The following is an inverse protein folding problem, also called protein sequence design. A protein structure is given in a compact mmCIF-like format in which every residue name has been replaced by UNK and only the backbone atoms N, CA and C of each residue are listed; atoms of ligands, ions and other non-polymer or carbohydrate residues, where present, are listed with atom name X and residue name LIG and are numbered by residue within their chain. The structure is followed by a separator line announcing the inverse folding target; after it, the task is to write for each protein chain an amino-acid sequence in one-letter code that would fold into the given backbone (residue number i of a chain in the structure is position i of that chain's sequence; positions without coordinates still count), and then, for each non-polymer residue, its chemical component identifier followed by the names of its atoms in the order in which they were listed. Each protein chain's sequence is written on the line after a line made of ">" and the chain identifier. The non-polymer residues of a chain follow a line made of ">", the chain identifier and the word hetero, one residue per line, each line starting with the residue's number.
data_IF_316182748004
#
_entry.id   IF_316182748004
#
_cell.length_a   1.000
_cell.length_b   1.000
_cell.length_c   1.000
_cell.angle_alpha   90.00
_cell.angle_beta   90.00
_cell.angle_gamma   90.00
#
_symmetry.space_group_name_H-M   'P 1'
#
loop_
_entity.id
_entity.type
_entity.pdbx_description
1 polymer ?
#
# COMPACT_ATOMS: atom_id res chain seq x y z
N UNK A 1 3.51 24.07 -20.40
CA UNK A 1 4.09 23.48 -18.96
C UNK A 1 2.49 23.79 -17.82
N UNK A 2 2.54 22.42 -17.68
CA UNK A 2 1.24 21.35 -17.05
C UNK A 2 2.04 21.41 -15.71
N UNK A 3 1.93 22.56 -15.03
CA UNK A 3 2.58 22.90 -13.64
C UNK A 3 1.90 22.33 -12.67
N UNK A 4 1.73 21.12 -11.47
CA UNK A 4 0.41 20.49 -10.47
C UNK A 4 0.13 19.48 -11.35
N UNK A 5 0.66 18.08 -11.33
CA UNK A 5 -0.56 17.03 -11.01
C UNK A 5 -1.48 17.12 -9.55
N UNK A 6 -2.74 17.77 -9.91
CA UNK A 6 -3.83 17.80 -8.94
C UNK A 6 -4.86 16.38 -9.46
N UNK A 7 -5.20 15.71 -8.91
CA UNK A 7 -6.36 14.82 -8.72
C UNK A 7 -7.67 15.61 -8.44
N UNK A 8 -8.60 15.42 -9.46
CA UNK A 8 -9.45 16.39 -8.99
C UNK A 8 -10.50 15.90 -8.25
N UNK A 9 -10.79 14.77 -7.66
CA UNK A 9 -11.26 13.99 -6.30
C UNK A 9 -10.88 12.71 -5.92
N UNK A 10 -10.95 11.97 -4.80
CA UNK A 10 -10.63 10.72 -4.57
C UNK A 10 -11.09 9.59 -5.98
N UNK A 11 -10.49 8.41 -5.76
CA UNK A 11 -10.35 7.05 -6.95
C UNK A 11 -10.05 7.76 -8.06
N UNK A 12 -9.56 8.94 -8.82
CA UNK A 12 -9.24 9.48 -9.59
C UNK A 12 -7.22 9.16 -9.76
N UNK A 13 -6.34 9.10 -9.08
CA UNK A 13 -5.19 8.70 -9.16
C UNK A 13 -4.84 7.92 -7.96
N UNK A 14 -4.75 6.33 -8.25
CA UNK A 14 -3.69 5.60 -6.98
C UNK A 14 -2.20 5.46 -7.32
N UNK A 15 -1.96 5.20 -6.26
CA UNK A 15 -0.55 5.21 -6.86
C UNK A 15 0.01 3.52 -5.83
N UNK A 16 0.66 3.18 -6.55
CA UNK A 16 0.97 1.75 -6.38
C UNK A 16 2.15 1.54 -5.64
N UNK A 17 2.53 0.55 -4.63
CA UNK A 17 3.57 0.29 -4.26
C UNK A 17 4.25 -1.26 -3.94
N UNK A 18 4.76 -1.42 -3.80
CA UNK A 18 5.58 -3.09 -3.68
C UNK A 18 6.82 -3.05 -3.76
N UNK A 19 7.30 -3.28 -2.86
CA UNK A 19 8.31 -2.88 -2.04
C UNK A 19 8.79 -4.22 -0.52
N UNK A 20 10.11 -4.42 -0.52
CA UNK A 20 10.68 -5.25 0.13
C UNK A 20 11.06 -4.56 1.74
N UNK A 21 10.83 -4.78 2.15
CA UNK A 21 11.39 -4.06 3.75
C UNK A 21 13.08 -4.07 4.31
N UNK A 22 13.30 -2.90 4.00
CA UNK A 22 14.68 -2.56 4.58
C UNK A 22 15.02 -3.43 6.10
N UNK A 23 14.16 -3.59 6.63
CA UNK A 23 14.48 -3.50 8.01
C UNK A 23 13.45 -4.58 8.54
N UNK A 24 12.06 -5.47 8.17
CA UNK A 24 11.48 -6.25 8.32
C UNK A 24 11.80 -7.48 7.47
N UNK A 25 12.48 -8.74 8.56
CA UNK A 25 12.15 -9.88 7.79
C UNK A 25 11.76 -10.94 8.61
N UNK A 26 11.33 -12.57 8.51
CA UNK A 26 11.10 -13.24 8.83
C UNK A 26 12.50 -14.39 9.29
N UNK A 27 12.56 -14.86 10.52
CA UNK A 27 13.40 -15.67 10.98
C UNK A 27 12.97 -16.92 10.63
N UNK A 28 14.45 -18.03 10.89
CA UNK A 28 13.48 -19.91 10.36
C UNK A 28 12.96 -20.20 11.46
N UNK A 29 12.40 -19.18 12.55
CA UNK A 29 11.22 -19.88 13.50
C UNK A 29 10.07 -19.27 12.83
N UNK A 30 9.85 -18.38 12.08
CA UNK A 30 8.73 -18.02 11.54
C UNK A 30 8.58 -16.49 12.27
N UNK A 31 9.25 -16.32 12.97
CA UNK A 31 9.04 -14.87 14.09
C UNK A 31 9.82 -14.25 13.06
N UNK A 32 8.53 -12.70 13.18
CA UNK A 32 8.95 -11.48 12.45
C UNK A 32 10.42 -10.96 13.43
N UNK A 33 11.31 -10.37 12.81
CA UNK A 33 11.89 -9.71 13.46
C UNK A 33 12.50 -8.48 12.51
N UNK A 34 12.28 -7.26 13.83
CA UNK A 34 13.44 -6.03 13.16
C UNK A 34 14.07 -5.54 13.39
N UNK A 35 14.95 -4.48 12.11
CA UNK A 35 16.33 -4.18 12.78
C UNK A 35 16.71 -2.80 12.25
N UNK A 36 17.03 -2.16 13.24
CA UNK A 36 17.20 -0.23 12.93
C UNK A 36 17.90 -0.56 11.65
N UNK A 37 19.71 -1.33 11.55
CA UNK A 37 20.12 -0.99 10.18
C UNK A 37 19.26 -1.07 8.80
N UNK A 38 19.23 -0.27 7.83
CA UNK A 38 18.87 -0.73 6.74
C UNK A 38 19.46 -1.93 5.94
N UNK A 39 18.61 -3.10 5.64
CA UNK A 39 19.10 -3.99 4.61
C UNK A 39 19.28 -4.11 2.87
N UNK A 40 20.35 -3.91 1.93
CA UNK A 40 19.80 -3.65 0.63
C UNK A 40 19.34 -5.03 0.14
N UNK A 41 17.95 -4.36 -0.26
CA UNK A 41 17.34 -5.27 -0.91
C UNK A 41 16.64 -4.41 -1.75
N UNK A 42 16.28 -4.99 -3.19
CA UNK A 42 15.59 -4.36 -4.04
C UNK A 42 14.31 -5.41 -4.99
N UNK A 43 13.53 -5.06 -5.30
CA UNK A 43 12.19 -6.18 -5.39
C UNK A 43 12.49 -6.54 -6.66
N UNK A 44 13.28 -6.33 -7.86
CA UNK A 44 13.29 -7.54 -8.43
C UNK A 44 14.39 -8.85 -8.32
N UNK A 45 15.60 -8.70 -7.39
CA UNK A 45 15.94 -9.37 -6.86
C UNK A 45 15.51 -9.97 -5.22
N UNK A 46 14.51 -9.90 -4.89
CA UNK A 46 14.10 -9.93 -3.44
C UNK A 46 13.99 -11.28 -2.94
N UNK A 47 13.47 -12.57 -4.22
CA UNK A 47 13.17 -13.75 -4.25
C UNK A 47 14.89 -14.37 -3.62
N UNK A 48 15.90 -13.33 -4.00
CA UNK A 48 17.49 -14.44 -3.64
C UNK A 48 17.74 -14.09 -2.72
N UNK A 49 17.19 -12.96 -1.81
CA UNK A 49 18.66 -12.70 -0.49
C UNK A 49 18.60 -13.47 0.49
N UNK A 50 19.21 -13.44 1.13
CA UNK A 50 20.12 -14.33 2.18
C UNK A 50 18.61 -14.30 3.25
N UNK A 51 17.96 -12.84 3.45
CA UNK A 51 16.86 -13.24 4.46
C UNK A 51 15.47 -13.48 3.84
N UNK A 52 14.74 -13.75 4.29
CA UNK A 52 13.36 -13.89 3.87
C UNK A 52 13.17 -12.52 4.43
N UNK A 53 12.51 -11.68 3.40
CA UNK A 53 11.93 -9.78 3.72
C UNK A 53 10.83 -10.11 3.69
N UNK A 54 9.99 -9.33 4.24
CA UNK A 54 8.73 -9.06 4.79
C UNK A 54 8.62 -8.05 3.20
N UNK A 55 7.20 -8.17 2.55
CA UNK A 55 7.15 -7.07 1.30
C UNK A 55 5.69 -6.67 1.57
N UNK A 56 5.99 -5.60 1.41
CA UNK A 56 4.47 -4.36 1.50
C UNK A 56 4.02 -4.57 0.06
N UNK A 57 2.72 -4.50 -0.26
CA UNK A 57 1.99 -3.93 -1.01
C UNK A 57 0.82 -2.73 -0.90
N UNK A 58 0.95 -1.90 -1.11
CA UNK A 58 0.11 -0.63 -0.65
C UNK A 58 -0.29 0.01 -2.50
N UNK A 59 -1.61 0.43 -2.55
CA UNK A 59 -2.40 1.02 -2.74
C UNK A 59 -2.74 2.23 -1.92
N UNK A 60 -2.51 3.54 -2.49
CA UNK A 60 -3.03 4.57 -2.08
C UNK A 60 -3.45 5.45 -3.20
N UNK A 61 -5.11 6.31 -2.45
CA UNK A 61 -5.58 7.25 -3.33
C UNK A 61 -4.56 8.79 -2.99
N UNK A 62 -4.31 9.30 -4.51
CA UNK A 62 -3.64 10.47 -4.24
C UNK A 62 -4.17 11.84 -3.69
N UNK A 63 -5.71 11.62 -3.56
CA UNK A 63 -6.42 12.87 -3.32
C UNK A 63 -6.22 13.09 -1.81
N UNK A 64 -7.32 11.74 -1.17
CA UNK A 64 -7.23 11.27 -0.09
C UNK A 64 -6.27 11.01 1.25
N UNK A 65 -5.38 10.64 0.31
CA UNK A 65 -3.92 9.31 0.88
C UNK A 65 -4.49 8.18 1.64
N UNK A 66 -5.81 8.04 1.54
CA UNK A 66 -6.48 6.89 1.92
C UNK A 66 -6.16 5.28 1.31
N UNK A 67 -5.95 4.25 1.70
CA UNK A 67 -4.73 3.42 1.68
C UNK A 67 -5.62 1.89 2.10
N UNK A 68 -5.44 1.13 1.04
CA UNK A 68 -5.35 -0.15 1.54
C UNK A 68 -3.62 -0.87 0.95
N UNK A 69 -3.65 -1.71 1.89
CA UNK A 69 -2.07 -2.47 2.28
C UNK A 69 -2.54 -3.97 2.20
N UNK A 70 -1.91 -4.93 1.91
CA UNK A 70 -1.17 -6.24 2.18
C UNK A 70 0.49 -6.40 2.80
N UNK A 71 0.55 -7.35 3.39
CA UNK A 71 2.09 -8.29 4.03
C UNK A 71 2.27 -9.77 3.13
N UNK A 72 3.26 -9.78 2.40
CA UNK A 72 3.73 -10.91 1.91
C UNK A 72 5.24 -10.99 2.55
N UNK A 73 5.81 -12.29 2.15
CA UNK A 73 7.42 -12.98 1.99
C UNK A 73 7.59 -12.80 1.12
N UNK A 74 9.22 -12.42 0.92
CA UNK A 74 9.83 -13.11 -0.35
C UNK A 74 9.50 -14.23 -0.87
N UNK A 75 9.15 -15.10 -0.20
CA UNK A 75 9.22 -16.65 -0.88
C UNK A 75 7.60 -16.61 -0.94
N UNK A 76 6.32 -15.81 -0.65
CA UNK A 76 5.40 -15.88 -0.48
C UNK A 76 4.26 -14.60 -1.48
N UNK A 77 5.25 -14.33 -2.24
CA UNK A 77 5.07 -13.02 -3.10
C UNK A 77 3.65 -13.35 -4.07
N UNK A 78 2.87 -11.81 -4.17
CA UNK A 78 1.93 -11.92 -5.12
C UNK A 78 2.57 -11.31 -6.43
N UNK A 79 1.30 -10.75 -7.26
CA UNK A 79 1.97 -10.30 -8.40
C UNK A 79 0.66 -8.92 -7.84
N UNK A 80 1.50 -7.60 -8.65
CA UNK A 80 0.27 -6.69 -8.66
C UNK A 80 -1.03 -6.37 -9.19
N UNK A 81 -1.29 -7.09 -9.94
CA UNK A 81 -2.79 -8.27 -10.20
C UNK A 81 -3.65 -8.46 -9.39
N UNK A 82 -3.27 -9.18 -8.58
CA UNK A 82 -3.91 -10.76 -7.80
C UNK A 82 -4.00 -9.28 -6.21
N UNK A 83 -3.56 -8.18 -6.01
CA UNK A 83 -3.51 -7.46 -5.04
C UNK A 83 -4.75 -6.43 -4.99
N UNK A 84 -4.11 -5.69 -6.33
CA UNK A 84 -5.13 -4.66 -6.58
C UNK A 84 -6.42 -5.18 -6.83
N UNK A 85 -6.62 -6.10 -7.58
CA UNK A 85 -8.00 -6.63 -7.86
C UNK A 85 -8.45 -7.20 -5.82
N UNK A 86 -8.12 -7.50 -4.96
CA UNK A 86 -8.44 -7.74 -3.69
C UNK A 86 -8.31 -5.99 -3.04
N UNK A 87 -7.85 -5.29 -3.47
CA UNK A 87 -7.29 -3.69 -3.13
C UNK A 87 -8.90 -3.11 -3.31
N UNK A 88 -9.39 -3.42 -4.66
CA UNK A 88 -10.42 -2.41 -5.57
C UNK A 88 -11.48 -3.41 -5.52
N UNK A 89 -11.74 -4.57 -5.37
CA UNK A 89 -13.01 -5.11 -4.86
C UNK A 89 -13.77 -4.75 -3.77
N UNK A 90 -15.15 -4.78 -3.44
CA UNK A 90 -15.95 -3.91 -2.55
C UNK A 90 -15.97 -4.78 -1.06
N UNK A 91 -15.96 -4.45 0.31
CA UNK A 91 -15.46 -4.83 1.37
C UNK A 91 -16.51 -4.76 2.08
N UNK A 92 -17.18 -5.69 2.86
CA UNK A 92 -18.18 -5.30 3.77
C UNK A 92 -17.65 -4.77 5.32
N UNK A 93 -16.44 -4.53 5.48
CA UNK A 93 -15.59 -3.93 6.46
C UNK A 93 -14.61 -2.62 6.18
N UNK A 94 -14.49 -1.77 5.36
CA UNK A 94 -13.45 -1.55 4.91
C UNK A 94 -13.79 -0.40 3.73
N UNK A 95 -13.96 0.61 3.71
CA UNK A 95 -14.39 1.47 3.08
C UNK A 95 -13.46 1.66 1.46
N UNK A 96 -12.29 1.49 1.50
CA UNK A 96 -11.32 1.74 0.54
C UNK A 96 -11.93 0.58 -0.87
N UNK A 97 -12.02 1.30 -1.96
CA UNK A 97 -12.50 0.30 -2.66
C UNK A 97 -12.65 1.16 -4.37
N UNK A 98 -12.79 0.22 -5.64
CA UNK A 98 -13.20 0.89 -6.95
C UNK A 98 -11.30 1.18 -7.79
N UNK A 99 -11.82 1.08 -8.73
CA UNK A 99 -10.53 1.17 -10.07
C UNK A 99 -10.78 2.69 -9.93
N UNK A 100 -9.69 3.14 -9.85
CA UNK A 100 -9.08 4.08 -10.56
C UNK A 100 -9.25 4.78 -11.95
N UNK A 101 -9.72 6.14 -11.95
CA UNK A 101 -8.95 6.50 -13.82
C UNK A 101 -7.42 6.11 -13.78
N UNK A 102 -6.81 6.78 -13.41
CA UNK A 102 -5.15 6.77 -13.30
C UNK A 102 -4.65 5.54 -12.24
N UNK A 103 -3.51 4.84 -12.78
CA UNK A 103 -2.93 4.56 -11.85
C UNK A 103 -1.01 4.89 -12.08
N UNK A 104 -0.37 5.54 -10.77
CA UNK A 104 1.04 5.57 -10.95
C UNK A 104 1.62 4.17 -10.29
N UNK A 105 2.78 3.44 -11.50
CA UNK A 105 3.44 2.55 -11.23
C UNK A 105 4.59 3.04 -10.85
N UNK A 106 5.37 2.66 -9.93
CA UNK A 106 6.88 2.24 -9.97
C UNK A 106 7.79 1.69 -10.95
N UNK A 107 8.68 2.31 -11.64
CA UNK A 107 9.75 1.84 -12.28
C UNK A 107 9.75 0.22 -12.10
N UNK A 108 10.56 -0.09 -10.94
CA UNK A 108 10.81 -1.31 -10.26
C UNK A 108 9.62 -2.35 -9.96
N UNK A 109 8.42 -1.86 -10.12
CA UNK A 109 8.02 -2.44 -10.31
C UNK A 109 6.89 -3.10 -11.67
N UNK A 110 6.81 -2.19 -12.64
CA UNK A 110 6.88 -2.51 -13.89
C UNK A 110 7.83 -3.26 -14.62
N UNK A 111 8.89 -3.32 -14.15
CA UNK A 111 10.42 -4.09 -14.42
C UNK A 111 10.24 -5.65 -14.33
N UNK A 112 9.58 -5.62 -13.13
CA UNK A 112 9.26 -6.78 -12.53
C UNK A 112 8.02 -7.83 -12.99
N UNK A 113 6.77 -6.49 -13.23
CA UNK A 113 5.83 -7.41 -13.53
C UNK A 113 5.24 -6.77 -14.55
N UNK A 114 6.09 -6.78 -15.37
CA UNK A 114 5.29 -6.18 -17.37
C UNK A 114 3.46 -6.51 -17.27
N UNK A 115 3.54 -7.84 -17.25
CA UNK A 115 1.98 -7.98 -17.49
C UNK A 115 0.96 -7.18 -16.79
N UNK A 116 1.43 -6.37 -16.46
CA UNK A 116 0.08 -5.20 -15.25
C UNK A 116 -0.12 -4.44 -16.24
N UNK A 117 0.64 -4.13 -17.26
CA UNK A 117 0.50 -2.88 -18.48
C UNK A 117 -1.18 -3.26 -19.21
N UNK A 118 -0.35 -4.74 -19.76
CA UNK A 118 -2.05 -4.95 -20.20
C UNK A 118 -3.28 -5.55 -19.62
N UNK A 119 -2.87 -5.79 -18.57
CA UNK A 119 -4.24 -5.59 -17.43
C UNK A 119 -4.78 -4.68 -17.57
N UNK A 120 -4.15 -3.27 -16.42
CA UNK A 120 -4.57 -2.07 -16.96
C UNK A 120 -5.45 -1.72 -18.23
N UNK A 121 -4.54 -1.62 -19.06
CA UNK A 121 -5.40 -1.73 -20.79
C UNK A 121 -6.64 -2.16 -20.25
N UNK A 122 -6.79 -3.53 -20.07
CA UNK A 122 -7.85 -4.08 -20.41
C UNK A 122 -9.09 -3.64 -19.56
N UNK A 123 -8.78 -2.91 -18.36
CA UNK A 123 -9.32 -2.58 -17.10
C UNK A 123 -9.83 -0.21 -18.16
N UNK A 124 -9.17 -0.46 -19.02
CA UNK A 124 -9.66 1.15 -19.20
C UNK A 124 -8.88 1.59 -17.91
N UNK A 125 -8.05 1.37 -17.14
CA UNK A 125 -7.46 2.46 -16.40
C UNK A 125 -5.77 2.96 -17.29
N UNK A 126 -6.01 4.25 -16.93
CA UNK A 126 -4.45 5.11 -17.74
C UNK A 126 -3.58 4.79 -16.79
N UNK A 127 -2.03 5.03 -17.31
CA UNK A 127 -0.47 4.78 -16.56
C UNK A 127 -0.39 6.00 -16.80
N UNK A 128 0.24 6.20 -15.24
CA UNK A 128 0.66 7.63 -14.97
C UNK A 128 2.51 7.59 -14.62
N UNK A 129 3.50 8.11 -15.42
CA UNK A 129 4.56 7.64 -15.01
C UNK A 129 4.82 8.45 -13.46
N UNK A 130 5.75 8.35 -12.92
CA UNK A 130 5.75 8.66 -11.44
C UNK A 130 6.49 10.00 -11.12
N UNK A 131 5.68 10.92 -10.95
CA UNK A 131 6.41 12.46 -10.69
C UNK A 131 7.38 12.67 -9.96
N UNK A 132 8.01 13.46 -10.00
CA UNK A 132 9.06 14.03 -9.47
C UNK A 132 9.16 14.13 -8.08
N UNK A 133 7.47 14.41 -7.75
CA UNK A 133 7.05 14.33 -6.11
C UNK A 133 6.46 13.39 -5.20
N UNK A 134 6.49 11.60 -6.05
CA UNK A 134 6.36 10.44 -5.74
C UNK A 134 6.96 9.97 -4.35
N UNK A 135 7.66 10.88 -3.77
CA UNK A 135 8.16 11.03 -2.69
C UNK A 135 7.07 10.93 -1.63
N UNK A 136 6.34 11.61 -2.01
CA UNK A 136 4.95 12.09 -0.64
C UNK A 136 4.19 10.44 -0.85
N UNK A 137 4.09 9.80 -1.17
CA UNK A 137 3.64 8.17 -1.50
C UNK A 137 4.73 6.88 -0.20
N UNK A 138 6.52 7.48 -0.40
CA UNK A 138 7.15 7.51 0.40
C UNK A 138 6.68 7.58 1.82
N UNK A 139 6.14 8.47 2.45
CA UNK A 139 5.92 9.11 3.85
C UNK A 139 5.00 8.07 3.79
N UNK A 140 4.12 7.14 3.25
CA UNK A 140 2.53 6.37 3.71
C UNK A 140 3.27 4.94 3.80
N UNK A 141 4.59 4.51 3.00
CA UNK A 141 4.99 3.40 3.16
C UNK A 141 5.39 3.21 4.28
N UNK A 142 6.43 4.41 4.97
CA UNK A 142 7.46 4.56 6.31
C UNK A 142 6.46 4.53 7.02
N UNK A 143 5.37 5.44 7.20
CA UNK A 143 4.53 4.99 8.26
C UNK A 143 3.73 3.95 8.47
N UNK A 144 3.50 3.42 7.63
CA UNK A 144 3.14 1.92 7.56
C UNK A 144 3.81 0.88 8.12
N UNK A 145 4.98 0.85 7.35
CA UNK A 145 6.13 -0.05 7.99
C UNK A 145 6.38 0.15 9.84
N UNK A 146 6.37 1.25 10.14
CA UNK A 146 6.51 1.88 11.82
C UNK A 146 5.01 1.76 12.21
N UNK A 147 3.83 1.74 11.31
CA UNK A 147 2.79 0.70 12.42
C UNK A 147 3.21 -0.63 12.25
N UNK A 148 3.02 -1.45 11.37
CA UNK A 148 4.06 -2.63 11.59
C UNK A 148 4.63 -2.81 12.29
N UNK A 149 5.77 -2.39 12.56
CA UNK A 149 7.16 -2.45 13.42
C UNK A 149 6.61 -2.36 14.97
N UNK A 150 5.91 -1.34 15.43
CA UNK A 150 5.15 -1.11 16.96
C UNK A 150 3.96 -2.41 17.38
N UNK A 151 3.28 -2.86 16.10
CA UNK A 151 2.45 -3.75 16.20
C UNK A 151 3.14 -5.22 16.64
N UNK A 152 4.57 -5.83 16.05
CA UNK A 152 5.34 -6.69 16.47
C UNK A 152 5.71 -6.56 17.82
N UNK A 153 6.48 -5.09 18.24
CA UNK A 153 7.25 -4.90 19.71
C UNK A 153 5.77 -4.61 20.52
N UNK A 154 4.92 -4.69 20.49
CA UNK A 154 3.48 -4.85 21.37
C UNK A 154 3.07 -6.27 21.44
N UNK A 155 3.07 -6.73 20.56
CA UNK A 155 2.92 -8.16 20.62
C UNK A 155 3.66 -9.03 21.83
N UNK A 156 5.08 -8.68 21.07
CA UNK A 156 6.34 -9.51 21.55
C UNK A 156 6.81 -8.93 23.01
N UNK A 157 5.97 -7.95 23.60
CA UNK A 157 6.25 -6.94 24.98
C UNK A 157 4.85 -8.01 25.96
N UNK A 158 3.65 -7.66 25.18
CA UNK A 158 2.32 -8.18 26.15
C UNK A 158 2.20 -9.61 25.98
N UNK A 159 2.45 -10.01 25.15
CA UNK A 159 1.86 -11.85 24.84
C UNK A 159 3.31 -12.43 25.28
N UNK A 160 4.76 -11.44 25.03
CA UNK A 160 5.22 -12.45 25.57
C UNK A 160 5.41 -13.88 24.35
N UNK A 161 4.89 -13.87 23.55
CA UNK A 161 4.98 -15.23 22.48
C UNK A 161 5.72 -14.48 21.23
N UNK A 162 6.23 -15.10 20.36
CA UNK A 162 6.47 -14.96 19.01
C UNK A 162 5.37 -14.13 18.22
N UNK A 163 5.58 -12.68 17.78
CA UNK A 163 5.24 -12.52 16.59
C UNK A 163 5.34 -12.75 15.01
N UNK A 164 4.23 -13.66 14.46
CA UNK A 164 4.81 -14.23 13.04
C UNK A 164 3.94 -13.12 12.19
N UNK A 165 3.53 -13.63 10.85
CA UNK A 165 2.65 -12.94 9.99
C UNK A 165 1.62 -13.42 9.98
N UNK A 166 1.05 -14.80 10.33
CA UNK A 166 -0.21 -14.99 10.82
C UNK A 166 -0.80 -14.18 11.71
N UNK A 167 -0.02 -14.38 13.03
CA UNK A 167 -0.72 -13.33 13.65
C UNK A 167 -0.76 -11.75 13.34
N UNK A 168 0.07 -11.04 12.48
CA UNK A 168 -0.04 -9.73 11.62
C UNK A 168 -1.42 -10.11 11.21
N UNK A 169 -2.03 -10.92 9.68
CA UNK A 169 -2.69 -10.81 9.24
C UNK A 169 -4.07 -10.67 9.97
N UNK A 170 -4.37 -11.26 10.96
CA UNK A 170 -5.47 -10.82 11.73
C UNK A 170 -5.18 -9.51 12.75
N UNK A 171 -4.48 -8.74 12.44
CA UNK A 171 -4.91 -7.29 13.22
C UNK A 171 -4.49 -6.40 12.25
N UNK A 172 -4.18 -6.69 11.15
CA UNK A 172 -3.91 -5.67 9.40
C UNK A 172 -4.98 -5.14 9.06
N UNK A 173 -6.66 -5.13 9.29
CA UNK A 173 -7.50 -5.09 9.50
C UNK A 173 -7.29 -3.96 10.09
N UNK A 174 -7.63 -4.18 11.32
CA UNK A 174 -8.06 -2.93 12.35
C UNK A 174 -6.19 -1.65 12.22
N UNK A 175 -5.28 -2.49 11.84
CA UNK A 175 -4.40 -1.22 11.80
C UNK A 175 -4.45 -0.35 10.62
N UNK A 176 -5.19 -0.95 9.43
CA UNK A 176 -5.36 -0.31 8.23
C UNK A 176 -6.67 0.63 8.86
N UNK A 177 -7.90 0.49 9.57
CA UNK A 177 -8.65 0.87 10.19
C UNK A 177 -8.16 2.38 10.77
N UNK A 178 -6.91 2.09 11.59
CA UNK A 178 -6.70 3.06 12.38
C UNK A 178 -5.65 4.22 11.78
N UNK A 179 -5.28 3.34 10.52
CA UNK A 179 -3.88 4.22 10.12
C UNK A 179 -5.16 5.24 8.96
N UNK A 180 -6.27 4.79 8.54
CA UNK A 180 -7.01 5.64 7.44
C UNK A 180 -7.93 6.44 8.45
N UNK A 181 -7.89 6.34 9.87
CA UNK A 181 -9.51 7.17 10.75
C UNK A 181 -8.46 8.25 11.35
N UNK A 182 -7.01 8.63 10.97
CA UNK A 182 -5.80 9.36 11.16
C UNK A 182 -6.09 10.41 10.31
N UNK A 183 -6.19 11.67 11.18
CA UNK A 183 -6.38 13.26 10.63
C UNK A 183 -5.15 13.18 9.36
N UNK A 184 -5.82 13.80 8.27
CA UNK A 184 -4.25 13.84 7.49
C UNK A 184 -3.55 15.59 7.54
N UNK A 185 -2.29 15.52 8.03
CA UNK A 185 -1.48 16.68 8.27
C UNK A 185 -1.10 17.57 6.92
N UNK A 186 -2.05 18.08 6.32
CA UNK A 186 -1.79 18.64 5.20
C UNK A 186 -2.57 20.15 5.95
N UNK A 187 -1.87 21.37 5.17
CA UNK A 187 -2.81 22.37 5.53
C UNK A 187 -3.94 22.83 4.61
N UNK A 188 -4.89 23.16 5.44
CA UNK A 188 -6.38 23.39 4.91
C UNK A 188 -6.78 22.19 5.06
N UNK A 189 -6.32 21.13 5.45
CA UNK A 189 -7.59 19.55 5.21
C UNK A 189 -7.40 19.48 7.06
N UNK A 190 -8.57 19.42 7.35
CA UNK A 190 -8.95 18.88 8.75
C UNK A 190 -9.54 17.86 8.54
N UNK A 191 -9.67 16.60 8.05
CA UNK A 191 -10.18 15.44 7.51
C UNK A 191 -9.50 14.07 7.85
N UNK A 192 -9.90 13.35 8.57
CA UNK A 192 -9.59 11.68 8.38
C UNK A 192 -9.25 11.24 6.28
N UNK A 193 -8.04 10.44 6.33
CA UNK A 193 -8.13 10.09 5.63
C UNK A 193 -9.86 9.42 4.29
N UNK A 194 -10.40 8.64 5.61
CA UNK A 194 -11.70 8.10 5.31
C UNK A 194 -12.78 9.16 4.80
N UNK A 195 -13.05 10.29 6.08
CA UNK A 195 -13.89 11.09 5.28
C UNK A 195 -13.36 12.18 4.21
N UNK A 196 -12.06 12.03 4.06
CA UNK A 196 -11.53 12.89 2.57
C UNK A 196 -11.79 11.53 1.26
N UNK A 197 -12.12 10.46 1.44
CA UNK A 197 -12.41 9.93 0.71
C UNK A 197 -13.93 9.66 0.36
N UNK A 198 -14.72 9.73 1.26
CA UNK A 198 -16.24 9.70 1.11
C UNK A 198 -16.63 10.55 0.73
N UNK A 199 -15.75 11.71 0.51
CA UNK A 199 -16.52 13.01 1.02
C UNK A 199 -17.25 13.45 -0.54
N UNK A 200 -18.52 14.08 -0.73
CA UNK A 200 -19.16 14.38 -1.92
C UNK A 200 -18.43 14.91 -3.04
N UNK A 201 -18.01 15.07 -4.52
CA UNK A 201 -17.16 16.27 -5.00
C UNK A 201 -18.70 15.83 -6.22
N UNK A 202 -19.01 16.99 -6.79
CA UNK A 202 -20.07 17.54 -7.77
C UNK A 202 -19.20 16.93 -8.95
N UNK A 203 -19.76 16.21 -10.08
CA UNK A 203 -19.69 15.80 -11.36
C UNK A 203 -18.25 14.80 -11.41
N UNK A 204 -18.52 13.93 -10.25
CA UNK A 204 -17.85 13.03 -9.86
C UNK A 204 -18.24 11.18 -11.08
N UNK A 205 -17.75 10.87 -11.35
CA UNK A 205 -18.21 9.68 -12.01
C UNK A 205 -18.74 8.88 -10.77
N UNK A 206 -19.10 7.57 -11.00
CA UNK A 206 -19.88 6.78 -10.29
C UNK A 206 -18.47 5.36 -9.87
N UNK A 207 -17.94 5.12 -8.95
CA UNK A 207 -16.74 4.30 -8.75
C UNK A 207 -16.96 3.18 -9.24
N UNK A 208 -15.91 2.85 -10.27
CA UNK A 208 -16.08 1.93 -10.77
C UNK A 208 -15.99 0.35 -10.05
N UNK A 209 -16.21 -0.51 -10.24
CA UNK A 209 -16.29 -1.76 -9.29
C UNK A 209 -15.11 -2.49 -9.32
N UNK A 210 -14.06 -3.58 -9.25
CA UNK A 210 -13.88 -4.80 -9.93
C UNK A 210 -15.21 -5.87 -9.75
N UNK A 211 -15.84 -6.46 -11.11
CA UNK A 211 -16.86 -7.27 -10.91
C UNK A 211 -16.09 -8.56 -10.57
#
# INVERSE_FOLDING_TARGET
>A
MINRYSSPYPNYIHQLFVTPSKHLYVLKDRRLKWQDKAMEVQLDKVEEADKEHVVHYIVADHTSSAFYAELRTSKTLMTPIEFLTRAWAKKPDFFFHGMPEQLIIPTGVSNKYPEIYDWLKQLQVGIVPPPSGFYAGIHQVRNWEKDVANTISFHDYLEKTPCTLDHLRTTIARMLQKANDREINRPGIRMTRKQLWEMPVEGRPPIRVMG
#
